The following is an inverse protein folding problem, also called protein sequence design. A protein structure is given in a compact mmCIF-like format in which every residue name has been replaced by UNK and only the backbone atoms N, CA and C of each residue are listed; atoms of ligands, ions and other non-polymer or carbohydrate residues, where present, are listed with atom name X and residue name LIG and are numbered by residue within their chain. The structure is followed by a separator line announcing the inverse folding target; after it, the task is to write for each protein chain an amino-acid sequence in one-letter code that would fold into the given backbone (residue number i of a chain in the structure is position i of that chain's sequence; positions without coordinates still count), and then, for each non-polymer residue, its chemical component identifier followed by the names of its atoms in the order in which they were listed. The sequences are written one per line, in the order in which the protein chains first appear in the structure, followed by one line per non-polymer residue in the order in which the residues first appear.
data_IF_606072131924
#
_entry.id   IF_606072131924
#
_cell.length_a   1.000
_cell.length_b   1.000
_cell.length_c   1.000
_cell.angle_alpha   90.00
_cell.angle_beta   90.00
_cell.angle_gamma   90.00
#
_symmetry.space_group_name_H-M   'P 1'
#
loop_
_entity.id
_entity.type
_entity.pdbx_description
1 polymer ?
#
# COMPACT_ATOMS: atom_id res chain seq x y z
N UNK A 1 10.29 10.00 -10.71
CA UNK A 1 11.57 10.33 -11.63
C UNK A 1 10.83 8.72 -12.27
N UNK A 2 10.87 8.97 -13.81
CA UNK A 2 10.60 7.62 -14.39
C UNK A 2 11.60 6.48 -14.54
N UNK A 3 11.43 5.06 -13.52
CA UNK A 3 12.01 3.64 -13.05
C UNK A 3 12.95 3.40 -14.07
N UNK A 4 12.77 3.84 -15.46
CA UNK A 4 13.70 3.23 -16.29
C UNK A 4 15.26 4.63 -16.14
N UNK A 5 14.87 5.41 -15.47
CA UNK A 5 16.51 6.83 -15.52
C UNK A 5 16.99 6.71 -14.18
N UNK A 6 16.41 5.84 -13.37
CA UNK A 6 17.41 5.19 -12.37
C UNK A 6 18.63 4.47 -12.43
N UNK A 7 19.92 5.30 -12.33
CA UNK A 7 21.13 4.11 -13.14
C UNK A 7 21.37 5.05 -14.12
N UNK A 8 21.18 5.78 -14.53
CA UNK A 8 21.54 6.73 -15.67
C UNK A 8 22.70 7.46 -15.86
N UNK A 9 23.71 6.75 -16.99
CA UNK A 9 24.44 8.10 -16.51
C UNK A 9 24.53 10.04 -16.30
N UNK A 10 23.62 10.48 -16.88
CA UNK A 10 22.86 11.53 -16.43
C UNK A 10 22.81 11.88 -14.93
N UNK A 11 22.25 10.63 -13.86
CA UNK A 11 21.74 11.44 -12.71
C UNK A 11 23.43 10.60 -12.10
N UNK A 12 24.34 9.67 -12.95
CA UNK A 12 26.14 9.88 -11.77
C UNK A 12 26.76 11.17 -12.42
N UNK A 13 26.36 12.01 -12.91
CA UNK A 13 27.03 13.15 -13.08
C UNK A 13 26.77 14.41 -12.15
N UNK A 14 25.71 14.09 -11.20
CA UNK A 14 25.54 14.83 -9.93
C UNK A 14 26.08 14.59 -9.05
N UNK A 15 27.19 15.76 -8.87
CA UNK A 15 28.02 15.54 -7.30
C UNK A 15 27.19 15.16 -6.05
N UNK A 16 27.29 14.82 -5.47
CA UNK A 16 26.41 13.88 -3.99
C UNK A 16 24.62 13.93 -4.20
N UNK A 17 24.44 13.57 -5.60
CA UNK A 17 23.08 12.65 -5.67
C UNK A 17 22.88 11.76 -4.45
N UNK A 18 21.38 12.03 -3.88
CA UNK A 18 21.00 11.18 -3.39
C UNK A 18 19.36 10.55 -4.05
N UNK A 19 19.06 9.25 -3.59
CA UNK A 19 17.94 8.85 -4.49
C UNK A 19 16.66 8.58 -3.38
N UNK A 20 15.45 8.77 -3.36
CA UNK A 20 14.56 8.92 -2.70
C UNK A 20 13.51 8.08 -3.23
N UNK A 21 12.84 7.53 -2.43
CA UNK A 21 11.37 6.38 -3.42
C UNK A 21 10.14 7.33 -2.42
N UNK A 22 9.27 7.42 -3.24
CA UNK A 22 7.80 7.74 -2.36
C UNK A 22 7.02 7.01 -2.87
N UNK A 23 5.74 6.08 -1.89
CA UNK A 23 5.36 5.32 -2.11
C UNK A 23 4.74 4.71 -1.10
N UNK A 24 3.38 4.49 -0.64
CA UNK A 24 2.76 4.22 0.35
C UNK A 24 3.70 2.81 1.14
N UNK A 25 4.27 1.75 -0.06
CA UNK A 25 4.91 0.75 0.41
C UNK A 25 6.15 1.24 1.67
N UNK A 26 6.73 2.43 1.46
CA UNK A 26 7.95 2.77 2.74
C UNK A 26 7.45 2.92 3.73
N UNK A 27 6.04 2.69 3.99
CA UNK A 27 5.42 2.54 5.63
C UNK A 27 6.20 1.00 6.28
N UNK A 28 6.03 0.14 5.20
CA UNK A 28 6.84 -1.20 5.50
C UNK A 28 8.28 -1.62 5.61
N UNK A 29 8.75 -1.54 6.79
CA UNK A 29 10.61 -1.47 6.96
C UNK A 29 10.91 -2.43 5.66
N UNK A 30 10.63 -3.39 5.55
CA UNK A 30 10.80 -4.45 4.51
C UNK A 30 11.29 -4.14 3.20
N UNK A 31 10.02 -3.18 2.68
CA UNK A 31 10.35 -2.18 1.39
C UNK A 31 11.48 -1.34 1.79
N UNK A 32 11.29 -0.63 2.50
CA UNK A 32 13.01 0.18 2.27
C UNK A 32 13.97 0.29 2.59
N UNK A 33 14.30 -1.79 2.95
CA UNK A 33 15.76 -2.17 3.08
C UNK A 33 15.65 -2.50 1.62
N UNK A 34 14.85 -3.33 1.01
CA UNK A 34 15.07 -4.05 -0.03
C UNK A 34 15.66 -2.94 -1.75
N UNK A 35 14.95 -1.49 -1.12
CA UNK A 35 15.33 -0.51 -2.53
C UNK A 35 16.71 -0.15 -2.69
N UNK A 36 17.31 -0.26 -1.49
CA UNK A 36 18.69 0.32 -1.30
C UNK A 36 19.07 1.61 -1.70
N UNK A 37 18.17 2.61 -1.40
CA UNK A 37 18.03 3.98 -1.36
C UNK A 37 18.38 4.92 -0.14
N UNK A 38 18.57 6.01 -0.29
CA UNK A 38 19.57 6.78 0.74
C UNK A 38 18.08 7.12 1.70
N UNK A 39 16.81 7.37 1.05
CA UNK A 39 15.95 7.66 1.90
C UNK A 39 14.42 7.43 1.56
N UNK A 40 13.39 7.14 2.24
CA UNK A 40 12.16 6.65 2.10
C UNK A 40 10.92 7.12 2.48
N UNK A 41 9.97 7.51 1.64
CA UNK A 41 8.64 8.47 2.40
C UNK A 41 7.34 7.98 2.26
N UNK A 42 6.74 7.82 3.12
CA UNK A 42 5.53 6.97 2.91
C UNK A 42 4.54 7.88 2.22
N UNK A 43 4.11 7.77 1.31
CA UNK A 43 3.35 8.53 0.41
C UNK A 43 2.45 7.71 -0.40
N UNK A 44 0.84 7.91 -0.24
CA UNK A 44 -0.22 7.17 -0.80
C UNK A 44 -1.65 7.87 -1.03
N UNK A 45 -2.45 7.77 -1.49
CA UNK A 45 -3.43 8.46 -1.71
C UNK A 45 -4.32 7.65 -1.14
N UNK A 46 -4.10 6.22 -0.45
CA UNK A 46 -5.25 5.65 0.99
C UNK A 46 -5.04 6.15 1.96
N UNK A 47 -5.77 6.39 3.14
CA UNK A 47 -5.49 6.31 4.51
C UNK A 47 -5.32 4.97 5.48
N UNK A 48 -4.30 5.55 6.33
CA UNK A 48 -3.87 4.50 6.84
C UNK A 48 -5.28 4.38 8.46
N UNK A 49 -4.61 3.45 8.80
CA UNK A 49 -5.65 3.02 10.03
C UNK A 49 -6.38 4.30 10.65
N UNK A 50 -5.33 5.05 11.28
CA UNK A 50 -5.77 6.26 12.18
C UNK A 50 -6.80 7.35 10.96
N UNK A 51 -5.97 7.49 9.75
CA UNK A 51 -7.11 8.15 8.91
C UNK A 51 -8.36 7.50 8.68
N UNK A 52 -8.44 6.60 8.63
CA UNK A 52 -9.61 5.59 8.35
C UNK A 52 -10.64 5.33 9.20
N UNK A 53 -10.13 5.11 11.06
CA UNK A 53 -10.95 5.43 11.88
C UNK A 53 -11.55 7.06 12.12
N UNK A 54 -10.34 8.14 11.83
CA UNK A 54 -10.80 9.46 11.90
C UNK A 54 -12.15 10.15 10.67
N UNK A 55 -12.22 9.52 9.90
CA UNK A 55 -12.72 9.19 8.39
C UNK A 55 -14.20 8.50 9.18
N UNK A 56 -14.61 7.76 9.73
CA UNK A 56 -15.65 6.59 10.17
C UNK A 56 -16.14 7.51 11.18
N UNK A 57 -15.25 7.64 12.26
CA UNK A 57 -15.79 8.22 13.07
C UNK A 57 -16.43 10.15 13.02
N UNK A 58 -15.84 10.77 12.20
CA UNK A 58 -16.53 11.74 11.33
C UNK A 58 -17.93 11.97 10.95
N UNK A 59 -17.74 10.50 9.71
CA UNK A 59 -19.00 10.40 8.98
C UNK A 59 -20.46 10.19 9.82
N UNK A 60 -20.17 10.06 11.08
CA UNK A 60 -21.70 9.26 11.73
C UNK A 60 -22.31 8.62 11.18
N UNK A 61 -21.28 7.40 10.29
CA UNK A 61 -22.60 6.51 9.99
C UNK A 61 -23.17 5.64 10.97
N UNK A 62 -24.58 5.38 10.57
CA UNK A 62 -25.30 4.44 10.92
C UNK A 62 -24.33 2.74 11.27
N UNK A 63 -23.67 2.74 9.81
CA UNK A 63 -23.34 1.48 9.90
C UNK A 63 -22.20 1.37 9.04
N UNK A 64 -21.43 0.62 8.85
CA UNK A 64 -19.76 0.90 7.73
C UNK A 64 -20.40 -0.44 6.94
N UNK A 65 -19.65 -0.27 5.94
CA UNK A 65 -19.32 -1.50 4.73
C UNK A 65 -18.31 -1.33 4.34
N UNK A 66 -17.15 -2.45 4.25
CA UNK A 66 -16.06 -2.66 4.56
C UNK A 66 -15.16 -3.36 3.27
N UNK A 67 -14.82 -2.96 2.19
CA UNK A 67 -14.56 -3.24 1.05
C UNK A 67 -13.51 -3.43 0.69
N UNK A 68 -12.53 -4.20 0.32
CA UNK A 68 -10.86 -4.51 -0.06
C UNK A 68 -10.13 -4.46 0.84
N UNK A 69 -8.78 -5.17 0.69
CA UNK A 69 -7.92 -4.64 2.05
C UNK A 69 -8.53 -5.93 3.15
N UNK A 70 -8.34 -5.97 4.20
CA UNK A 70 -8.16 -6.51 5.57
C UNK A 70 -9.36 -6.28 5.59
N UNK A 71 -10.36 -6.82 5.36
CA UNK A 71 -12.01 -6.55 5.39
C UNK A 71 -12.41 -7.13 6.73
N UNK A 72 -12.05 -8.42 7.34
CA UNK A 72 -13.01 -9.25 8.63
C UNK A 72 -12.00 -8.12 9.40
N UNK A 73 -10.39 -7.96 9.47
CA UNK A 73 -9.77 -7.21 10.45
C UNK A 73 -10.48 -5.94 11.49
N UNK A 74 -10.79 -5.30 10.13
CA UNK A 74 -11.27 -3.85 10.62
C UNK A 74 -12.31 -3.57 10.56
N UNK A 75 -13.42 -4.78 9.55
CA UNK A 75 -14.97 -4.81 10.48
C UNK A 75 -15.25 -5.21 12.17
N UNK A 76 -14.58 -6.22 12.15
CA UNK A 76 -14.19 -6.68 13.48
C UNK A 76 -14.04 -5.96 14.47
N UNK A 77 -13.42 -4.94 14.12
CA UNK A 77 -12.81 -3.73 14.71
C UNK A 77 -13.54 -2.96 15.26
N UNK A 78 -14.36 -2.16 14.14
CA UNK A 78 -14.99 -1.60 14.17
C UNK A 78 -16.19 -1.65 15.10
N UNK A 79 -16.61 -3.11 15.22
CA UNK A 79 -17.85 -3.97 16.07
C UNK A 79 -17.30 -3.56 17.24
N UNK A 80 -15.83 -3.97 17.43
CA UNK A 80 -15.57 -3.92 19.25
C UNK A 80 -15.63 -2.84 19.60
N UNK A 81 -15.36 -1.45 18.75
CA UNK A 81 -15.57 0.02 19.68
C UNK A 81 -16.87 0.55 19.42
N UNK A 82 -18.05 -0.75 19.28
CA UNK A 82 -19.55 -0.12 18.87
C UNK A 82 -19.95 0.25 18.06
N UNK A 83 -19.07 0.43 16.49
CA UNK A 83 -19.74 1.16 15.07
C UNK A 83 -19.89 -0.49 14.52
N UNK A 84 -21.52 -0.27 14.12
CA UNK A 84 -21.96 -1.66 13.01
C UNK A 84 -21.25 -1.78 12.24
N UNK A 85 -20.97 -2.82 11.84
CA UNK A 85 -19.68 -3.05 10.61
C UNK A 85 -19.51 -4.15 9.83
N UNK A 86 -19.99 -4.52 8.59
CA UNK A 86 -20.03 -5.41 7.97
C UNK A 86 -19.14 -5.81 6.53
N UNK A 87 -18.35 -6.77 6.19
CA UNK A 87 -17.63 -7.08 5.13
C UNK A 87 -18.17 -7.46 3.56
N UNK A 88 -17.94 -6.19 2.85
CA UNK A 88 -18.75 -6.19 1.27
C UNK A 88 -18.23 -7.03 0.22
N UNK A 89 -18.91 -8.08 0.22
CA UNK A 89 -18.27 -8.94 -0.67
C UNK A 89 -18.72 -8.82 -2.40
N UNK A 90 -17.87 -8.00 -2.94
CA UNK A 90 -17.91 -7.19 -4.50
C UNK A 90 -17.53 -8.90 -5.65
N UNK A 91 -17.92 -8.01 -6.61
CA UNK A 91 -17.36 -8.74 -7.91
C UNK A 91 -16.42 -8.91 -8.10
N UNK A 92 -15.47 -7.56 -7.78
CA UNK A 92 -14.28 -6.80 -8.35
C UNK A 92 -13.12 -6.95 -7.37
N UNK A 93 -12.81 -8.13 -6.69
CA UNK A 93 -12.54 -8.33 -5.15
C UNK A 93 -10.88 -8.82 -5.45
N UNK A 94 -10.71 -9.54 -6.48
CA UNK A 94 -9.02 -10.63 -6.53
C UNK A 94 -8.29 -10.03 -7.43
N UNK A 95 -8.42 -8.94 -7.89
CA UNK A 95 -7.43 -8.39 -9.07
C UNK A 95 -5.83 -7.55 -8.66
N UNK A 96 -5.79 -7.47 -6.85
CA UNK A 96 -4.35 -7.06 -6.45
C UNK A 96 -4.02 -7.90 -5.56
N UNK A 97 -3.10 -8.85 -5.67
CA UNK A 97 -1.95 -9.30 -5.07
C UNK A 97 -0.83 -10.57 -5.17
N UNK A 98 -1.71 -11.08 -6.20
CA UNK A 98 -1.19 -12.69 -6.21
C UNK A 98 -0.75 -12.50 -7.86
N UNK A 99 -1.20 -11.50 -8.86
CA UNK A 99 -0.71 -11.76 -10.19
C UNK A 99 0.62 -11.80 -10.33
N UNK A 100 1.75 -11.16 -9.63
CA UNK A 100 3.10 -10.78 -10.13
C UNK A 100 4.03 -11.70 -9.37
N UNK A 101 3.75 -12.55 -8.70
CA UNK A 101 4.30 -13.69 -7.90
C UNK A 101 3.93 -14.87 -9.04
N UNK A 102 3.20 -15.25 -9.52
CA UNK A 102 2.79 -16.04 -10.50
C UNK A 102 3.57 -15.90 -11.70
N UNK A 103 4.11 -14.71 -12.52
CA UNK A 103 4.71 -14.69 -13.71
C UNK A 103 6.40 -14.89 -13.40
N UNK A 104 7.06 -14.29 -12.41
CA UNK A 104 8.24 -14.87 -12.19
C UNK A 104 8.62 -16.03 -11.72
N UNK A 105 7.72 -16.97 -11.64
CA UNK A 105 8.04 -18.48 -11.05
C UNK A 105 8.26 -19.59 -12.38
N UNK A 106 7.34 -18.98 -13.28
CA UNK A 106 7.37 -19.76 -15.41
C UNK A 106 8.56 -19.19 -15.95
N UNK A 107 8.97 -17.97 -15.67
CA UNK A 107 9.93 -17.52 -16.83
C UNK A 107 11.25 -17.92 -16.45
N UNK A 108 11.60 -18.86 -14.96
CA UNK A 108 12.81 -18.99 -14.45
C UNK A 108 12.99 -20.88 -14.59
N UNK A 109 11.83 -21.74 -15.00
CA UNK A 109 11.65 -23.06 -14.88
C UNK A 109 12.02 -23.28 -16.59
N UNK A 110 12.24 -22.76 -17.23
CA UNK A 110 12.32 -22.98 -19.15
C UNK A 110 13.91 -22.77 -19.13
#
# INVERSE_FOLDING_TARGET
MPPALLGSKMLKQIPNAAVAICSGWMQIRGNRRWKAVDAGFAVSDHADWNGLLSAVKASEAEKVYVTHGSQATFSKYLNEIGIPAEELITEYGDEQLGAEEAKEKQSVAL
#
